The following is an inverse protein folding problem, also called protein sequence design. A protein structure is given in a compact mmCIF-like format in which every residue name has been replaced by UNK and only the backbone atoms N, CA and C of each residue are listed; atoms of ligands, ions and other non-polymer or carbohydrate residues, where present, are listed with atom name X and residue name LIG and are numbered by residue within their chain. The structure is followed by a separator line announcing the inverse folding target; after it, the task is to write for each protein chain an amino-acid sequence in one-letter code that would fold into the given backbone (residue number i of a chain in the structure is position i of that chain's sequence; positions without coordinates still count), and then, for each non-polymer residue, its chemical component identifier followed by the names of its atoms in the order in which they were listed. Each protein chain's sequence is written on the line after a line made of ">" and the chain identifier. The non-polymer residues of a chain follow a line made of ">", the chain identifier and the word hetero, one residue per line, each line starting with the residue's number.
data_IF_548219729184
#
_entry.id   IF_548219729184
#
_cell.length_a   1.000
_cell.length_b   1.000
_cell.length_c   1.000
_cell.angle_alpha   90.00
_cell.angle_beta   90.00
_cell.angle_gamma   90.00
#
_symmetry.space_group_name_H-M   'P 1'
#
loop_
_entity.id
_entity.type
_entity.pdbx_description
1 polymer ?
#
# COMPACT_ATOMS: atom_id res chain seq x y z
N UNK A 1 -3.46 -5.33 12.94
CA UNK A 1 -2.12 -4.33 13.51
C UNK A 1 -2.76 -3.38 14.07
N UNK A 2 -2.15 -3.73 15.79
CA UNK A 2 -2.87 -2.33 16.44
C UNK A 2 -2.00 -1.27 16.30
N UNK A 3 -3.01 -0.44 16.12
CA UNK A 3 -2.36 1.20 15.41
C UNK A 3 -1.86 2.06 17.20
N UNK A 4 -2.24 1.29 17.90
CA UNK A 4 -1.47 2.02 19.20
C UNK A 4 0.08 2.81 18.77
N UNK A 5 0.96 1.71 18.20
CA UNK A 5 2.08 1.75 17.71
C UNK A 5 2.39 3.12 16.57
N UNK A 6 1.09 3.56 16.35
CA UNK A 6 1.49 4.32 15.09
C UNK A 6 0.68 6.02 16.14
N UNK A 7 0.05 6.03 17.54
CA UNK A 7 -0.43 7.37 17.93
C UNK A 7 -1.61 7.21 17.72
N UNK A 8 -2.14 5.96 16.80
CA UNK A 8 -4.20 5.78 16.48
C UNK A 8 -4.67 4.64 17.51
N UNK A 9 -4.37 5.07 18.80
CA UNK A 9 -5.01 4.29 20.02
C UNK A 9 -6.72 3.99 19.90
N UNK A 10 -6.54 2.98 20.26
CA UNK A 10 -7.86 1.65 19.78
C UNK A 10 -8.23 1.59 18.40
N UNK A 11 -7.07 1.60 17.65
CA UNK A 11 -7.97 0.86 16.11
C UNK A 11 -6.58 -0.08 15.90
N UNK A 12 -7.53 -0.54 15.17
CA UNK A 12 -7.72 -2.21 14.48
C UNK A 12 -7.36 -1.54 12.91
N UNK A 13 -5.88 -2.03 11.87
CA UNK A 13 -5.52 -1.90 10.73
C UNK A 13 -5.54 -2.71 10.13
N UNK A 14 -5.82 -3.39 8.85
CA UNK A 14 -5.76 -3.80 7.71
C UNK A 14 -4.90 -3.34 6.90
N UNK A 15 -3.31 -3.66 6.90
CA UNK A 15 -2.25 -3.72 5.25
C UNK A 15 -3.43 -4.39 4.44
N UNK A 16 -2.83 -3.14 3.51
CA UNK A 16 -3.60 -3.45 2.07
C UNK A 16 -2.89 -3.43 0.78
N UNK A 17 -0.97 -3.22 1.26
CA UNK A 17 -0.33 -3.33 0.35
C UNK A 17 0.74 -1.90 0.41
N UNK A 18 1.38 -1.65 -0.87
CA UNK A 18 2.21 -0.66 -0.58
C UNK A 18 3.15 -0.64 -1.72
N UNK A 19 4.06 0.26 -1.50
CA UNK A 19 4.98 0.71 -2.36
C UNK A 19 6.28 0.62 -2.42
N UNK A 20 7.53 0.65 -2.93
CA UNK A 20 9.07 0.30 -2.92
C UNK A 20 9.38 2.16 -2.67
N UNK A 21 10.76 2.27 -2.19
CA UNK A 21 11.22 3.82 -2.90
C UNK A 21 11.43 3.71 -4.97
N UNK A 22 11.35 3.24 -5.29
CA UNK A 22 11.22 2.97 -6.82
C UNK A 22 10.15 2.65 -7.15
N UNK A 23 9.13 3.18 -6.59
CA UNK A 23 7.33 3.14 -6.60
C UNK A 23 7.14 1.62 -7.54
N UNK A 24 7.68 0.64 -7.12
CA UNK A 24 7.54 -0.78 -7.36
C UNK A 24 6.41 -1.52 -6.58
N UNK A 25 4.68 -1.93 -6.87
CA UNK A 25 4.31 -2.52 -6.47
C UNK A 25 4.33 -3.05 -5.40
N UNK A 26 3.99 -3.42 -4.37
CA UNK A 26 3.60 -5.00 -3.60
C UNK A 26 2.38 -5.51 -3.80
N UNK A 27 2.86 -6.69 -4.25
CA UNK A 27 2.05 -7.45 -4.79
C UNK A 27 1.85 -9.22 -3.59
N UNK A 28 0.67 -9.32 -2.81
CA UNK A 28 0.26 -10.19 -2.15
C UNK A 28 0.38 -11.66 -3.00
N UNK A 29 0.37 -11.86 -3.92
CA UNK A 29 0.87 -13.46 -4.76
C UNK A 29 2.22 -13.16 -4.85
N UNK A 30 3.07 -12.37 -4.33
CA UNK A 30 4.42 -13.20 -4.24
C UNK A 30 5.16 -12.38 -2.90
N UNK A 31 5.31 -13.92 -1.97
CA UNK A 31 6.06 -13.91 -0.97
C UNK A 31 7.20 -13.58 -0.70
N UNK A 32 7.98 -12.84 0.19
CA UNK A 32 8.92 -12.27 0.55
C UNK A 32 9.18 -11.24 0.88
N UNK A 33 10.15 -10.32 1.11
CA UNK A 33 10.88 -8.90 1.05
C UNK A 33 11.54 -8.90 0.18
N UNK A 34 11.60 -9.49 -0.86
CA UNK A 34 12.34 -9.40 -2.19
C UNK A 34 11.77 -8.82 -3.44
N UNK A 35 12.59 -8.13 -4.11
CA UNK A 35 12.09 -7.85 -5.54
C UNK A 35 12.61 -8.93 -6.85
N UNK A 36 11.10 -9.12 -7.37
CA UNK A 36 11.61 -9.81 -8.16
C UNK A 36 10.57 -10.04 -9.79
N UNK A 37 11.27 -10.20 -10.85
CA UNK A 37 10.62 -9.86 -11.64
C UNK A 37 9.74 -11.00 -12.43
N UNK A 38 8.41 -11.19 -12.40
CA UNK A 38 7.33 -11.77 -12.62
C UNK A 38 6.58 -11.62 -14.23
N UNK A 39 6.11 -12.84 -14.66
CA UNK A 39 5.02 -12.45 -16.03
C UNK A 39 4.02 -12.34 -15.05
N UNK A 40 3.43 -10.76 -15.29
CA UNK A 40 1.89 -10.24 -15.20
C UNK A 40 0.98 -10.28 -16.17
N UNK A 41 -0.46 -10.77 -15.55
CA UNK A 41 -1.45 -10.39 -16.20
C UNK A 41 -2.90 -9.60 -16.13
N UNK A 42 -2.77 -8.72 -14.79
CA UNK A 42 -3.47 -8.39 -14.11
C UNK A 42 -2.67 -7.58 -13.24
N UNK A 43 -3.59 -6.60 -13.14
CA UNK A 43 -3.11 -5.78 -12.15
C UNK A 43 -3.29 -5.85 -10.28
N UNK A 44 -1.92 -5.71 -9.60
CA UNK A 44 -1.59 -4.53 -10.10
C UNK A 44 0.04 -4.39 -10.42
N UNK A 45 0.15 -3.53 -10.86
CA UNK A 45 1.76 -2.91 -11.64
C UNK A 45 1.47 -3.28 -12.66
N UNK A 46 0.90 -4.06 -13.62
CA UNK A 46 0.41 -3.87 -14.95
C UNK A 46 -1.11 -3.71 -15.18
N UNK A 47 -1.35 -3.44 -16.25
CA UNK A 47 -2.86 -3.04 -16.71
C UNK A 47 -2.63 -3.44 -18.08
N UNK A 48 -3.18 -4.95 -18.80
CA UNK A 48 -3.14 -4.95 -20.34
C UNK A 48 -4.21 -4.62 -20.83
N UNK A 49 -3.84 -3.34 -22.01
CA UNK A 49 -4.86 -2.90 -23.10
C UNK A 49 -5.77 -4.26 -23.94
N UNK A 50 -4.82 -4.78 -24.02
CA UNK A 50 -6.19 -6.07 -25.20
C UNK A 50 -5.25 -7.63 -24.22
N UNK A 51 -6.89 -8.32 -24.47
CA UNK A 51 -7.00 -9.41 -23.82
C UNK A 51 -5.82 -10.47 -23.80
N UNK A 52 -5.27 -11.19 -23.01
CA UNK A 52 -3.96 -12.18 -23.90
C UNK A 52 -2.56 -11.49 -23.47
N UNK A 53 -2.22 -10.16 -23.34
CA UNK A 53 -0.83 -9.94 -23.09
C UNK A 53 -0.84 -9.78 -21.61
N UNK A 54 0.75 -10.29 -21.64
CA UNK A 54 1.23 -10.95 -20.71
C UNK A 54 2.50 -10.01 -20.78
N UNK A 55 3.15 -9.14 -19.38
CA UNK A 55 4.81 -7.98 -19.53
C UNK A 55 5.10 -8.82 -18.34
N UNK A 56 6.43 -9.32 -18.37
CA UNK A 56 7.75 -9.42 -17.39
C UNK A 56 7.93 -8.05 -16.38
N UNK A 57 7.06 -7.50 -15.80
CA UNK A 57 7.05 -6.55 -15.01
C UNK A 57 7.80 -6.95 -13.47
N UNK A 58 8.99 -6.07 -12.91
CA UNK A 58 9.51 -5.89 -11.54
C UNK A 58 8.20 -5.83 -10.08
N UNK A 59 8.27 -6.56 -9.36
CA UNK A 59 6.91 -6.15 -8.59
C UNK A 59 7.63 -6.67 -6.80
N UNK A 60 7.37 -6.01 -5.68
CA UNK A 60 7.75 -6.28 -4.83
C UNK A 60 7.29 -7.44 -3.93
N UNK A 61 7.96 -8.27 -2.95
CA UNK A 61 7.01 -9.24 -2.34
C UNK A 61 5.77 -8.41 -1.28
N UNK A 62 4.82 -9.48 -0.61
CA UNK A 62 3.79 -9.15 0.16
C UNK A 62 4.48 -8.54 2.13
N UNK A 63 6.14 -8.78 1.93
CA UNK A 63 6.26 -8.57 3.49
C UNK A 63 6.94 -7.56 3.69
N UNK A 64 7.05 -6.62 4.69
CA UNK A 64 7.10 -5.43 5.21
C UNK A 64 8.91 -5.42 5.77
N UNK A 65 9.18 -4.53 4.80
CA UNK A 65 10.67 -4.02 4.50
C UNK A 65 11.43 -2.55 4.88
N UNK A 66 12.27 -2.20 5.44
CA UNK A 66 12.25 -0.77 5.92
C UNK A 66 13.01 0.01 4.33
N UNK A 67 12.56 -0.98 3.29
CA UNK A 67 13.22 0.04 2.00
C UNK A 67 11.61 0.61 1.49
N UNK A 68 10.32 0.20 2.33
CA UNK A 68 9.32 0.51 1.50
C UNK A 68 8.98 2.16 2.10
N UNK A 69 8.74 2.52 0.82
CA UNK A 69 8.46 3.91 1.14
C UNK A 69 6.98 4.60 1.69
N UNK A 70 5.82 3.58 1.07
CA UNK A 70 4.61 3.91 1.47
C UNK A 70 3.85 2.73 1.62
N UNK A 71 3.22 2.63 3.10
CA UNK A 71 2.16 1.66 3.40
C UNK A 71 0.61 1.81 3.34
N UNK A 72 0.13 1.43 2.41
CA UNK A 72 -1.99 1.29 2.25
C UNK A 72 -2.55 0.44 3.31
N UNK A 73 -3.02 1.11 4.42
CA UNK A 73 -3.81 0.71 5.64
C UNK A 73 -4.89 0.93 4.96
N UNK A 74 -5.88 0.14 5.56
CA UNK A 74 -7.63 -0.05 5.64
C UNK A 74 -7.75 -0.14 7.21
N UNK A 75 -8.58 0.69 8.00
CA UNK A 75 -9.31 0.75 9.18
C UNK A 75 -10.48 -0.49 9.08
N UNK A 76 -10.04 -1.37 9.82
CA UNK A 76 -11.20 -2.43 9.99
C UNK A 76 -12.22 -2.30 11.90
N UNK A 77 -11.27 -2.19 12.75
CA UNK A 77 -11.78 -2.04 14.35
C UNK A 77 -12.12 -0.20 14.02
N UNK A 78 -12.76 0.27 14.66
CA UNK A 78 -13.04 2.06 15.21
C UNK A 78 -12.31 2.02 16.55
N UNK A 79 -11.57 3.17 16.78
CA UNK A 79 -11.21 3.29 18.24
C UNK A 79 -12.00 4.32 18.89
N UNK A 80 -11.28 4.97 19.91
CA UNK A 80 -12.10 5.67 20.94
C UNK A 80 -12.28 7.28 20.75
N UNK A 81 -11.42 7.57 20.05
CA UNK A 81 -11.22 9.01 19.15
C UNK A 81 -11.57 8.79 18.01
N UNK A 82 -12.60 10.25 17.01
CA UNK A 82 -12.57 10.04 15.99
C UNK A 82 -11.27 10.39 15.06
N UNK A 83 -11.43 9.65 13.65
CA UNK A 83 -9.83 10.08 13.30
C UNK A 83 -9.77 11.60 12.60
N UNK A 84 -10.84 12.48 12.32
CA UNK A 84 -10.37 13.94 12.04
C UNK A 84 -9.95 14.51 12.88
N UNK A 85 -10.03 14.55 15.00
CA UNK A 85 -8.88 15.04 15.58
C UNK A 85 -7.77 14.52 15.00
N UNK A 86 -7.65 13.41 14.89
CA UNK A 86 -6.04 12.83 15.00
C UNK A 86 -5.30 13.14 13.48
N UNK A 87 -6.08 13.26 12.91
CA UNK A 87 -5.17 13.86 11.00
C UNK A 87 -5.34 15.12 10.61
N UNK A 88 -6.39 15.92 12.02
CA UNK A 88 -6.55 17.48 11.50
C UNK A 88 -6.91 17.77 10.19
N UNK A 89 -7.94 17.58 9.81
CA UNK A 89 -8.13 18.53 8.28
C UNK A 89 -7.04 19.64 8.03
N UNK A 90 -6.26 19.29 6.92
CA UNK A 90 -5.42 20.00 6.27
C UNK A 90 -6.44 19.27 4.76
N UNK A 91 -7.38 20.06 4.39
CA UNK A 91 -8.07 20.24 2.92
C UNK A 91 -6.93 21.09 2.66
N UNK A 92 -5.27 21.17 2.67
CA UNK A 92 -4.89 22.02 1.43
C UNK A 92 -5.03 21.43 0.16
N UNK A 93 -6.08 22.21 -0.72
CA UNK A 93 -6.55 21.97 -2.06
C UNK A 93 -4.98 22.09 -2.63
N UNK A 94 -4.76 21.73 -3.85
CA UNK A 94 -3.77 21.58 -5.29
C UNK A 94 -4.36 22.48 -5.75
N UNK A 95 -3.95 23.58 -5.11
CA UNK A 95 -3.99 25.44 -6.41
C UNK A 95 -3.07 24.68 -7.31
N UNK A 96 -3.99 24.48 -8.69
CA UNK A 96 -2.90 24.73 -9.76
C UNK A 96 -1.81 25.93 -9.96
N UNK A 97 -1.11 26.54 -10.08
CA UNK A 97 -0.23 27.40 -10.65
C UNK A 97 0.82 26.56 -11.91
#
# INVERSE_FOLDING_TARGET
>A
VDADILGLGGYGLEIRGGSDTDGTPMRKDVSGAVRKSILITSPPGYRPKEKGKRRRKLVRGNEISPEISQINVKIKEYGTKPIEEIFGKEEEAGKEQ
#
